data_IF_551634832749
#
_entry.id   IF_551634832749
#
_cell.length_a   1.000
_cell.length_b   1.000
_cell.length_c   1.000
_cell.angle_alpha   90.00
_cell.angle_beta   90.00
_cell.angle_gamma   90.00
#
_symmetry.space_group_name_H-M   'P 1'
#
loop_
_entity.id
_entity.type
_entity.pdbx_description
1 polymer ?
#
# COMPACT_ATOMS: atom_id res chain seq x y z
N UNK A 1 -18.50 -8.56 59.42
CA UNK A 1 -19.30 -7.56 58.83
C UNK A 1 -19.29 -7.90 57.02
N UNK A 2 -20.71 -8.32 56.73
CA UNK A 2 -20.94 -8.81 54.92
C UNK A 2 -20.57 -7.25 54.29
N UNK A 3 -20.48 -6.68 53.81
CA UNK A 3 -19.98 -5.88 52.47
C UNK A 3 -20.87 -5.86 51.51
N UNK A 4 -22.53 -5.13 51.53
CA UNK A 4 -23.76 -5.53 50.68
C UNK A 4 -23.05 -4.49 49.12
N UNK A 5 -23.06 -5.56 48.23
CA UNK A 5 -22.87 -5.82 46.80
C UNK A 5 -24.23 -4.67 46.37
N UNK A 6 -23.80 -3.12 46.07
CA UNK A 6 -24.41 -2.68 44.94
C UNK A 6 -24.67 -3.00 43.30
N UNK A 7 -25.72 -2.86 43.07
CA UNK A 7 -25.87 -3.40 41.77
C UNK A 7 -26.13 -2.74 40.82
N UNK A 8 -25.11 -2.53 39.56
CA UNK A 8 -24.64 -1.95 38.69
C UNK A 8 -26.29 -1.36 38.08
N UNK A 9 -26.17 0.05 38.17
CA UNK A 9 -27.51 0.82 37.58
C UNK A 9 -26.96 1.31 36.17
N UNK A 10 -27.67 0.59 35.02
CA UNK A 10 -27.43 1.22 33.52
C UNK A 10 -27.31 3.30 33.60
N UNK A 11 -26.62 3.66 33.08
CA UNK A 11 -26.41 5.30 32.45
C UNK A 11 -28.11 5.41 31.56
N UNK A 12 -28.39 4.58 31.11
CA UNK A 12 -29.39 5.30 30.13
C UNK A 12 -30.47 5.44 30.58
N UNK A 13 -30.78 4.97 31.78
CA UNK A 13 -32.30 5.01 32.66
C UNK A 13 -32.02 6.65 33.03
N UNK A 14 -31.40 7.39 33.08
CA UNK A 14 -31.38 8.63 34.00
C UNK A 14 -31.85 9.88 32.84
N UNK A 15 -32.05 9.41 31.65
CA UNK A 15 -32.45 11.03 30.90
C UNK A 15 -33.68 10.39 30.04
N UNK A 16 -34.44 10.70 31.13
CA UNK A 16 -35.83 10.51 30.93
C UNK A 16 -36.92 11.76 31.47
N UNK A 17 -37.07 12.85 30.76
CA UNK A 17 -37.96 14.31 31.12
C UNK A 17 -39.33 13.97 29.98
N UNK A 18 -40.42 14.60 30.05
CA UNK A 18 -41.58 13.93 29.58
C UNK A 18 -42.10 14.52 28.31
N UNK A 19 -42.05 13.53 27.96
CA UNK A 19 -42.95 14.29 26.10
C UNK A 19 -44.55 14.44 26.39
N UNK A 20 -45.06 15.76 26.45
CA UNK A 20 -46.10 16.20 26.21
C UNK A 20 -46.85 14.86 25.11
N UNK A 21 -48.31 14.38 25.78
CA UNK A 21 -48.89 13.18 24.43
C UNK A 21 -49.87 14.27 24.18
N UNK A 22 -50.40 13.99 23.24
CA UNK A 22 -51.67 13.65 21.83
C UNK A 22 -51.46 13.07 20.83
N UNK A 23 -52.71 11.96 21.28
CA UNK A 23 -52.81 10.63 20.18
C UNK A 23 -53.00 10.94 18.51
N UNK A 24 -52.77 10.44 17.38
CA UNK A 24 -53.21 10.05 16.16
C UNK A 24 -53.33 8.58 15.41
N UNK A 25 -54.24 7.95 15.31
CA UNK A 25 -54.72 6.73 14.93
C UNK A 25 -54.42 6.18 13.59
N UNK A 26 -53.59 4.74 13.20
CA UNK A 26 -53.70 3.96 13.15
C UNK A 26 -54.60 3.78 11.58
N UNK A 27 -54.58 3.25 10.14
CA UNK A 27 -54.40 1.68 9.88
C UNK A 27 -53.27 1.02 9.54
N UNK A 28 -53.04 0.16 9.53
CA UNK A 28 -52.39 -1.28 9.08
C UNK A 28 -52.63 -1.54 7.03
N UNK A 29 -51.76 -2.35 6.96
CA UNK A 29 -51.69 -3.98 6.18
C UNK A 29 -50.80 -4.34 5.92
N UNK A 30 -50.14 -5.30 6.33
CA UNK A 30 -50.49 -6.66 5.77
C UNK A 30 -49.10 -7.50 4.86
N UNK A 31 -48.42 -7.85 5.23
CA UNK A 31 -48.13 -9.31 5.44
C UNK A 31 -47.72 -10.04 3.64
N UNK A 32 -46.01 -10.50 3.86
CA UNK A 32 -46.24 -11.67 2.90
C UNK A 32 -44.76 -12.10 3.73
N UNK A 33 -45.13 -13.62 3.74
CA UNK A 33 -43.74 -14.44 3.98
C UNK A 33 -43.19 -15.28 3.15
N UNK A 34 -41.75 -15.63 2.96
CA UNK A 34 -41.38 -16.56 2.37
C UNK A 34 -40.21 -17.55 2.56
N UNK A 35 -40.77 -18.56 3.05
CA UNK A 35 -39.64 -19.76 3.71
C UNK A 35 -38.60 -19.67 2.51
N UNK A 36 -37.55 -19.92 3.15
CA UNK A 36 -36.30 -20.81 2.24
C UNK A 36 -36.03 -21.75 3.54
N UNK A 37 -35.79 -23.59 2.98
CA UNK A 37 -35.72 -24.18 3.15
C UNK A 37 -34.11 -24.71 4.14
N UNK A 38 -33.92 -25.04 5.24
CA UNK A 38 -33.16 -26.07 5.93
C UNK A 38 -31.96 -26.85 4.70
N UNK A 39 -31.10 -27.49 4.90
CA UNK A 39 -30.47 -28.45 5.13
C UNK A 39 -28.96 -28.77 5.09
N UNK A 40 -28.71 -29.68 6.49
CA UNK A 40 -27.58 -30.50 6.54
C UNK A 40 -26.16 -30.19 5.74
N UNK A 41 -25.27 -29.63 6.73
CA UNK A 41 -24.50 -30.98 7.85
C UNK A 41 -24.08 -31.99 7.09
N UNK A 42 -22.67 -32.19 6.53
CA UNK A 42 -21.89 -33.20 6.38
C UNK A 42 -20.84 -33.32 7.29
N UNK A 43 -20.19 -33.64 8.12
CA UNK A 43 -19.21 -34.24 9.18
C UNK A 43 -17.79 -35.35 8.33
N UNK A 44 -16.98 -35.23 9.29
CA UNK A 44 -15.59 -36.65 9.68
C UNK A 44 -14.99 -36.73 8.41
N UNK A 45 -13.78 -36.04 8.46
CA UNK A 45 -12.87 -36.57 8.28
C UNK A 45 -12.54 -38.56 9.41
N UNK A 46 -11.62 -39.33 8.48
CA UNK A 46 -10.98 -40.90 9.14
C UNK A 46 -9.96 -40.91 7.76
N UNK A 47 -8.29 -40.94 8.62
CA UNK A 47 -7.88 -42.05 8.13
C UNK A 47 -6.45 -42.14 8.36
N UNK A 48 -5.78 -42.01 9.15
CA UNK A 48 -4.44 -42.69 9.93
C UNK A 48 -3.90 -43.40 9.00
N UNK A 49 -2.33 -43.21 8.84
CA UNK A 49 -1.75 -44.39 8.98
C UNK A 49 -0.18 -44.06 8.89
N UNK A 50 1.03 -44.95 9.97
CA UNK A 50 1.73 -44.34 10.15
C UNK A 50 3.08 -45.18 9.25
N UNK A 51 4.53 -44.39 9.61
CA UNK A 51 5.43 -44.68 9.77
C UNK A 51 6.41 -45.59 8.21
N UNK A 52 7.41 -45.58 7.75
CA UNK A 52 8.93 -46.37 8.58
C UNK A 52 9.91 -45.58 8.15
N UNK A 53 11.32 -45.65 9.00
CA UNK A 53 12.28 -45.28 9.14
C UNK A 53 13.25 -45.58 8.15
N UNK A 54 14.44 -45.09 7.98
CA UNK A 54 15.64 -45.12 7.82
C UNK A 54 16.78 -44.47 7.74
N UNK A 55 17.86 -44.45 7.59
CA UNK A 55 19.26 -43.22 7.62
C UNK A 55 20.83 -43.39 6.91
N UNK A 56 20.50 -42.39 6.18
CA UNK A 56 22.06 -42.26 6.16
C UNK A 56 22.40 -40.58 5.36
N UNK A 57 23.29 -40.25 5.07
CA UNK A 57 24.69 -40.16 5.71
C UNK A 57 25.38 -38.45 5.41
N UNK A 58 26.22 -38.43 6.15
CA UNK A 58 26.47 -36.54 6.36
C UNK A 58 27.19 -36.86 5.27
N UNK A 59 27.70 -35.54 4.36
CA UNK A 59 28.75 -34.64 3.76
C UNK A 59 28.38 -33.55 3.49
N UNK A 60 29.61 -32.87 4.97
CA UNK A 60 30.28 -31.12 4.44
C UNK A 60 30.50 -30.92 3.46
N UNK A 61 30.15 -29.84 3.14
CA UNK A 61 30.20 -28.72 2.13
C UNK A 61 29.72 -27.64 2.00
N UNK A 62 31.05 -26.68 2.25
CA UNK A 62 30.94 -25.23 2.97
C UNK A 62 30.17 -24.59 1.90
N UNK A 63 29.57 -22.87 2.70
CA UNK A 63 28.48 -22.55 1.87
C UNK A 63 29.16 -21.31 1.04
N UNK A 64 29.48 -21.36 -0.22
CA UNK A 64 29.66 -20.11 -1.00
C UNK A 64 28.30 -19.39 -1.20
N UNK A 65 28.31 -18.11 -0.81
CA UNK A 65 27.52 -17.26 -0.80
C UNK A 65 26.60 -17.05 -2.36
N UNK A 66 25.25 -17.81 -2.46
CA UNK A 66 24.28 -17.81 -4.13
C UNK A 66 23.81 -16.50 -3.49
N UNK A 67 24.01 -15.46 -3.53
CA UNK A 67 23.06 -14.06 -3.42
C UNK A 67 21.68 -14.30 -4.75
N UNK A 68 20.79 -14.78 -4.40
CA UNK A 68 19.88 -15.15 -5.00
C UNK A 68 18.75 -13.95 -5.51
N UNK A 69 19.52 -13.65 -6.86
CA UNK A 69 18.82 -12.27 -7.35
C UNK A 69 17.09 -12.95 -7.82
N UNK A 70 16.45 -12.99 -6.49
CA UNK A 70 14.60 -13.72 -7.09
C UNK A 70 14.84 -13.17 -8.33
N UNK A 71 14.10 -14.03 -9.22
CA UNK A 71 13.41 -13.18 -10.87
C UNK A 71 12.36 -12.62 -10.29
N UNK A 72 12.29 -11.20 -10.68
CA UNK A 72 11.40 -10.31 -10.39
C UNK A 72 9.63 -11.37 -10.30
N UNK A 73 8.90 -11.44 -9.21
CA UNK A 73 7.52 -12.10 -9.34
C UNK A 73 6.98 -11.10 -10.64
N UNK A 74 6.28 -12.25 -11.40
CA UNK A 74 5.59 -11.49 -12.67
C UNK A 74 4.18 -10.60 -11.36
N UNK A 75 4.05 -9.61 -11.80
CA UNK A 75 2.91 -8.48 -11.09
C UNK A 75 1.75 -9.10 -11.82
N UNK A 76 1.02 -9.53 -10.79
CA UNK A 76 -0.97 -10.28 -11.25
C UNK A 76 -1.49 -9.45 -12.54
N UNK A 77 -1.84 -10.09 -13.32
CA UNK A 77 -2.80 -9.14 -13.71
C UNK A 77 -4.21 -8.26 -12.76
N UNK A 78 -4.64 -9.20 -12.00
CA UNK A 78 -5.31 -8.08 -11.13
C UNK A 78 -4.98 -6.89 -10.40
N UNK A 79 -3.60 -6.50 -10.33
CA UNK A 79 -2.49 -5.80 -9.36
C UNK A 79 -2.96 -4.11 -10.37
N UNK A 80 -3.83 -2.98 -9.56
CA UNK A 80 -3.92 -1.68 -10.13
C UNK A 80 -2.50 -1.30 -10.92
N UNK A 81 -2.75 -0.93 -11.98
CA UNK A 81 -2.00 -0.20 -13.12
C UNK A 81 -1.16 1.09 -12.56
N UNK A 82 -0.21 0.99 -11.89
CA UNK A 82 0.47 2.28 -11.28
C UNK A 82 0.34 3.50 -12.40
N UNK A 83 0.22 4.89 -11.57
CA UNK A 83 -0.37 5.68 -12.90
C UNK A 83 0.63 7.21 -11.97
N UNK A 84 2.01 7.43 -12.42
CA UNK A 84 3.29 8.08 -12.24
C UNK A 84 3.13 9.56 -12.89
N UNK A 85 3.23 10.86 -12.96
CA UNK A 85 3.07 11.20 -13.37
C UNK A 85 4.60 11.89 -13.89
N UNK A 86 5.38 11.17 -15.21
CA UNK A 86 6.42 11.20 -15.34
C UNK A 86 6.51 12.42 -16.37
N UNK A 87 5.98 12.83 -16.40
CA UNK A 87 5.74 14.56 -17.57
C UNK A 87 6.17 15.25 -16.26
N UNK A 88 5.81 15.75 -15.35
CA UNK A 88 5.77 16.43 -14.15
C UNK A 88 7.53 16.11 -13.67
N UNK A 89 7.80 14.88 -13.34
CA UNK A 89 8.80 14.77 -13.14
C UNK A 89 10.13 15.35 -13.84
N UNK A 90 9.84 15.07 -15.04
CA UNK A 90 10.80 15.57 -16.12
C UNK A 90 10.83 17.14 -16.45
N UNK A 91 9.53 18.03 -16.32
CA UNK A 91 9.93 19.20 -15.85
C UNK A 91 10.32 19.85 -15.23
N UNK A 92 10.37 19.34 -13.85
CA UNK A 92 10.89 19.96 -12.75
C UNK A 92 11.64 18.88 -12.09
N UNK A 93 13.07 18.39 -12.65
CA UNK A 93 13.51 17.31 -12.20
C UNK A 93 14.38 18.24 -10.84
N UNK A 94 14.53 19.38 -10.83
CA UNK A 94 15.21 20.17 -9.50
C UNK A 94 14.54 19.74 -7.94
N UNK A 95 12.89 19.92 -8.44
CA UNK A 95 11.72 20.02 -7.24
C UNK A 95 12.12 18.73 -6.71
N UNK A 96 12.09 17.29 -7.61
CA UNK A 96 12.42 16.31 -7.08
C UNK A 96 13.65 16.10 -6.74
N UNK A 97 14.67 16.31 -7.24
CA UNK A 97 15.85 15.68 -6.77
C UNK A 97 16.15 16.72 -5.60
N UNK A 98 15.76 17.72 -5.14
CA UNK A 98 15.82 18.78 -3.83
C UNK A 98 14.81 18.11 -2.68
N UNK A 99 13.31 17.84 -2.71
CA UNK A 99 12.68 17.13 -2.37
C UNK A 99 13.46 15.69 -1.55
N UNK A 100 13.51 14.55 -2.33
CA UNK A 100 14.57 13.34 -2.07
C UNK A 100 15.60 13.46 -1.35
N UNK A 101 16.33 14.70 -1.26
CA UNK A 101 17.36 15.09 -0.53
C UNK A 101 17.13 15.40 0.87
N UNK A 102 15.97 16.34 0.91
CA UNK A 102 15.33 16.88 2.21
C UNK A 102 14.63 15.67 2.79
N UNK A 103 13.87 14.75 2.48
CA UNK A 103 13.27 13.15 2.80
C UNK A 103 14.36 12.32 3.05
N UNK A 104 15.87 12.85 2.73
CA UNK A 104 17.00 11.33 3.15
C UNK A 104 16.82 10.26 2.18
N UNK A 105 16.45 10.48 0.82
CA UNK A 105 16.18 9.67 -0.43
C UNK A 105 17.60 9.99 -1.11
N UNK A 106 18.80 9.72 -0.80
CA UNK A 106 20.07 10.02 -1.20
C UNK A 106 20.48 9.24 -2.77
N UNK A 107 19.84 8.24 -2.84
CA UNK A 107 19.79 7.30 -4.02
C UNK A 107 18.87 7.96 -5.43
N UNK A 108 17.39 7.77 -4.93
CA UNK A 108 16.61 8.51 -5.44
C UNK A 108 16.99 9.80 -6.42
N UNK A 109 17.51 10.39 -5.36
CA UNK A 109 17.73 11.88 -5.53
C UNK A 109 18.09 12.05 -7.43
N UNK A 110 19.32 11.07 -7.73
CA UNK A 110 19.45 11.05 -8.92
C UNK A 110 18.28 10.47 -10.01
N UNK A 111 17.64 10.03 -9.64
CA UNK A 111 16.33 9.36 -10.70
C UNK A 111 15.78 10.52 -11.54
N UNK A 112 15.67 11.55 -10.87
CA UNK A 112 14.91 12.80 -12.01
C UNK A 112 16.14 13.41 -13.81
N UNK A 113 17.02 13.32 -13.17
CA UNK A 113 17.97 13.44 -14.38
C UNK A 113 18.37 11.97 -15.11
N UNK A 114 18.23 11.03 -14.44
CA UNK A 114 18.07 9.90 -15.53
C UNK A 114 17.24 9.43 -16.34
N UNK A 115 15.67 9.46 -15.34
CA UNK A 115 14.53 9.33 -16.41
C UNK A 115 14.32 10.63 -17.73
N UNK A 116 14.72 11.59 -17.87
CA UNK A 116 15.37 12.61 -18.44
C UNK A 116 16.19 11.87 -19.56
N UNK A 117 17.00 11.70 -19.58
CA UNK A 117 18.01 10.33 -20.20
C UNK A 117 17.37 9.42 -21.16
N UNK A 118 16.70 8.74 -19.98
CA UNK A 118 15.74 7.52 -20.30
C UNK A 118 15.05 8.27 -21.40
N UNK A 119 14.53 9.21 -21.49
CA UNK A 119 13.11 9.57 -22.12
C UNK A 119 13.98 9.94 -23.15
N UNK A 120 15.28 10.96 -23.73
CA UNK A 120 15.84 11.31 -24.51
C UNK A 120 16.00 9.75 -25.84
N UNK A 121 16.16 8.90 -25.14
CA UNK A 121 16.58 8.03 -25.53
C UNK A 121 15.31 6.74 -26.38
N UNK A 122 14.60 7.49 -25.61
CA UNK A 122 13.05 6.59 -26.09
C UNK A 122 12.54 7.45 -27.22
N UNK A 123 12.59 8.87 -27.21
CA UNK A 123 11.96 9.46 -28.26
C UNK A 123 13.26 9.48 -29.29
N UNK A 124 14.25 9.16 -29.54
CA UNK A 124 15.94 8.59 -30.18
C UNK A 124 14.53 7.53 -30.97
N UNK A 125 14.36 6.88 -30.40
CA UNK A 125 13.81 5.01 -30.59
C UNK A 125 12.68 5.45 -31.63
N UNK A 126 11.56 6.10 -30.94
CA UNK A 126 10.62 6.92 -31.54
C UNK A 126 10.90 7.30 -32.73
N UNK A 127 11.99 8.41 -33.16
CA UNK A 127 12.06 8.80 -34.47
C UNK A 127 12.28 7.72 -35.59
N UNK A 128 13.55 7.09 -34.65
CA UNK A 128 14.29 6.16 -35.21
C UNK A 128 12.84 5.10 -36.58
N UNK A 129 11.78 4.84 -35.09
CA UNK A 129 10.81 4.14 -35.33
C UNK A 129 9.86 4.48 -36.46
N UNK A 130 9.89 6.00 -36.48
CA UNK A 130 8.88 6.62 -37.20
C UNK A 130 8.73 6.36 -38.81
N UNK A 131 9.67 6.43 -39.63
CA UNK A 131 9.53 5.98 -40.70
C UNK A 131 9.61 4.76 -41.43
N UNK A 132 10.54 3.51 -40.43
CA UNK A 132 9.89 2.13 -40.80
C UNK A 132 8.75 2.11 -40.48
N UNK A 133 7.41 2.55 -39.08
CA UNK A 133 6.36 2.23 -39.45
C UNK A 133 4.96 2.75 -40.09
N UNK A 134 5.51 3.94 -40.57
CA UNK A 134 5.43 4.95 -42.01
C UNK A 134 4.94 3.48 -43.39
N UNK A 135 6.71 3.29 -43.39
CA UNK A 135 6.45 2.21 -44.62
C UNK A 135 6.31 1.14 -44.63
N UNK A 136 5.89 0.08 -43.00
CA UNK A 136 5.33 -0.83 -42.80
C UNK A 136 3.37 -0.33 -43.12
N UNK A 137 3.17 0.11 -42.55
CA UNK A 137 1.54 0.64 -43.00
C UNK A 137 1.45 0.92 -44.38
N UNK A 138 2.29 1.29 -45.59
CA UNK A 138 2.24 1.61 -46.71
C UNK A 138 2.12 0.39 -47.31
N UNK A 139 3.03 -0.65 -47.04
CA UNK A 139 3.43 -2.07 -47.75
C UNK A 139 2.15 -2.70 -47.02
N UNK A 140 1.63 -2.96 -46.16
CA UNK A 140 -0.02 -3.46 -45.26
C UNK A 140 -1.13 -2.60 -46.18
N UNK A 141 -1.16 -1.63 -46.43
CA UNK A 141 -2.43 -1.09 -47.07
C UNK A 141 -2.08 -1.69 -48.54
N UNK A 142 -0.67 -1.82 -49.31
CA UNK A 142 -0.41 -2.34 -50.85
C UNK A 142 -0.76 -3.43 -50.87
N UNK A 143 -0.31 -4.81 -49.90
CA UNK A 143 -0.55 -5.91 -49.66
C UNK A 143 -2.02 -6.60 -49.58
N UNK A 144 -2.50 -5.68 -48.28
CA UNK A 144 -4.43 -5.73 -48.34
C UNK A 144 -4.90 -5.45 -49.89
N UNK A 145 -4.22 -4.79 -50.88
CA UNK A 145 -5.39 -4.13 -52.03
C UNK A 145 -5.48 -5.71 -52.95
N UNK A 146 -6.49 -5.94 -53.81
CA UNK A 146 -6.89 -6.85 -54.38
C UNK A 146 -5.91 -6.94 -55.76
N UNK A 147 -6.28 -5.80 -56.40
CA UNK A 147 -5.40 -5.23 -57.98
C UNK A 147 -4.00 -5.54 -57.87
N UNK A 148 -2.87 -5.97 -56.78
CA UNK A 148 -1.88 -6.49 -56.31
C UNK A 148 -1.38 -7.93 -56.30
N UNK A 149 -2.56 -8.42 -56.91
CA UNK A 149 -2.63 -9.84 -56.68
C UNK A 149 -3.40 -10.14 -58.68
N UNK A 150 -2.38 -9.51 -58.96
CA UNK A 150 -2.51 -10.12 -60.80
C UNK A 150 -1.39 -11.37 -60.69
N UNK A 151 -2.21 -12.29 -61.34
CA UNK A 151 -0.80 -13.65 -61.28
C UNK A 151 0.00 -13.60 -62.76
N UNK A 152 1.41 -13.61 -62.05
CA UNK A 152 2.49 -14.20 -62.64
C UNK A 152 2.41 -15.56 -63.18
N UNK A 153 0.78 -15.95 -64.17
CA UNK A 153 1.13 -17.49 -65.22
C UNK A 153 0.73 -16.65 -66.63
N UNK A 154 2.03 -16.32 -67.55
CA UNK A 154 1.88 -16.33 -68.70
C UNK A 154 3.97 -15.11 -69.33
N UNK A 155 4.61 -16.04 -69.15
CA UNK A 155 5.63 -15.48 -69.72
C UNK A 155 6.67 -16.38 -70.10
N UNK A 156 6.51 -16.90 -71.09
CA UNK A 156 7.53 -18.22 -71.72
C UNK A 156 8.51 -17.08 -72.75
N UNK A 157 10.08 -17.41 -71.89
CA UNK A 157 11.29 -17.78 -72.67
C UNK A 157 11.68 -16.01 -73.65
N UNK A 158 13.03 -15.99 -72.41
CA UNK A 158 14.20 -14.97 -73.26
C UNK A 158 15.20 -14.43 -72.17
N UNK A 159 15.87 -15.72 -71.84
CA UNK A 159 17.60 -15.15 -71.93
C UNK A 159 17.93 -14.12 -70.28
N UNK A 160 19.30 -14.65 -69.97
CA UNK A 160 20.34 -14.10 -68.95
C UNK A 160 19.89 -14.41 -67.69
N UNK A 161 20.81 -15.61 -67.32
CA UNK A 161 20.74 -15.33 -65.54
C UNK A 161 22.13 -14.53 -65.14
N UNK A 162 21.30 -13.53 -64.98
CA UNK A 162 22.21 -12.24 -63.59
C UNK A 162 22.66 -13.20 -62.59
N UNK A 163 23.52 -12.67 -62.00
CA UNK A 163 23.73 -13.20 -60.24
C UNK A 163 22.93 -13.07 -59.39
N UNK A 164 22.73 -14.28 -58.77
CA UNK A 164 22.55 -14.06 -57.12
C UNK A 164 22.86 -13.33 -56.14
N UNK A 165 23.05 -12.23 -56.10
CA UNK A 165 23.64 -11.33 -55.15
C UNK A 165 22.47 -11.66 -53.90
N UNK A 166 23.62 -12.03 -52.83
CA UNK A 166 23.65 -11.89 -51.30
C UNK A 166 22.62 -11.35 -50.82
N UNK A 167 21.46 -11.46 -50.28
CA UNK A 167 20.76 -11.78 -49.08
C UNK A 167 21.58 -10.58 -47.81
N UNK A 168 21.94 -8.99 -48.18
CA UNK A 168 21.68 -8.13 -47.71
C UNK A 168 21.63 -6.90 -48.59
N UNK A 169 20.17 -6.22 -48.26
CA UNK A 169 19.95 -5.10 -48.56
C UNK A 169 20.04 -4.32 -47.33
N UNK A 170 20.81 -3.56 -47.09
CA UNK A 170 21.18 -2.66 -46.11
C UNK A 170 19.98 -1.73 -45.72
N UNK A 171 19.67 -1.79 -44.39
CA UNK A 171 18.06 -1.28 -43.47
C UNK A 171 18.79 0.54 -44.30
N UNK A 172 19.74 0.89 -44.92
CA UNK A 172 20.51 2.21 -44.68
C UNK A 172 19.58 3.27 -46.03
N UNK A 173 20.13 4.61 -45.49
CA UNK A 173 19.44 5.75 -46.04
C UNK A 173 19.65 6.09 -47.12
N UNK A 174 19.54 5.17 -48.60
CA UNK A 174 19.23 5.34 -50.13
C UNK A 174 17.93 5.48 -50.20
N UNK A 175 17.67 5.83 -51.82
CA UNK A 175 16.32 6.20 -52.12
C UNK A 175 15.43 4.90 -52.28
N UNK A 176 14.63 4.68 -51.40
CA UNK A 176 13.49 3.73 -51.10
C UNK A 176 12.52 3.65 -53.05
N UNK A 177 12.82 1.99 -53.12
CA UNK A 177 11.81 2.16 -54.26
C UNK A 177 9.99 2.33 -53.97
N UNK A 178 9.35 2.96 -54.93
CA UNK A 178 7.97 3.14 -54.56
C UNK A 178 7.04 1.76 -54.50
N UNK A 179 6.48 1.91 -53.63
CA UNK A 179 5.71 0.97 -52.82
C UNK A 179 4.83 -0.18 -53.94
N UNK A 180 4.46 0.81 -54.86
CA UNK A 180 3.35 0.49 -56.26
C UNK A 180 3.91 -0.22 -57.22
N UNK A 181 5.73 -0.09 -57.43
CA UNK A 181 5.98 -1.08 -58.48
C UNK A 181 6.91 -2.35 -57.83
N UNK A 182 6.78 -2.78 -56.79
CA UNK A 182 7.42 -3.71 -56.50
C UNK A 182 6.57 -5.14 -56.42
N UNK A 183 7.33 -6.43 -56.57
CA UNK A 183 6.17 -7.61 -57.03
C UNK A 183 5.99 -7.99 -55.77
N UNK A 184 4.99 -8.73 -55.32
CA UNK A 184 4.47 -9.75 -54.09
C UNK A 184 5.62 -9.84 -53.21
N UNK A 185 5.96 -10.82 -54.02
CA UNK A 185 7.50 -11.36 -52.85
C UNK A 185 8.73 -10.39 -52.34
N UNK A 186 8.87 -9.57 -52.95
CA UNK A 186 9.86 -7.90 -52.38
C UNK A 186 8.56 -7.79 -51.46
N UNK A 187 7.17 -7.17 -51.81
CA UNK A 187 6.56 -6.20 -50.59
C UNK A 187 6.66 -7.48 -49.50
N UNK A 188 6.57 -8.86 -49.39
CA UNK A 188 6.32 -9.55 -48.49
C UNK A 188 7.34 -10.12 -47.81
N UNK A 189 8.76 -10.00 -48.35
CA UNK A 189 10.41 -9.87 -47.72
C UNK A 189 10.83 -8.55 -46.97
N UNK A 190 10.53 -7.35 -47.71
CA UNK A 190 10.43 -6.14 -47.06
C UNK A 190 9.76 -6.14 -46.22
N UNK A 191 8.51 -6.50 -46.19
CA UNK A 191 7.72 -6.46 -44.60
C UNK A 191 8.13 -7.22 -43.45
N UNK A 192 8.94 -8.70 -43.85
CA UNK A 192 9.26 -9.24 -43.02
C UNK A 192 10.59 -8.70 -42.49
N UNK A 193 11.29 -7.82 -43.14
CA UNK A 193 12.33 -7.52 -42.83
C UNK A 193 12.19 -5.82 -41.95
N UNK A 194 11.09 -5.08 -42.06
CA UNK A 194 10.75 -4.31 -41.37
C UNK A 194 9.88 -4.75 -39.97
N UNK A 195 9.02 -6.38 -39.82
CA UNK A 195 8.59 -6.45 -38.58
C UNK A 195 9.94 -6.30 -37.74
N UNK A 196 11.33 -7.28 -38.18
CA UNK A 196 11.94 -7.63 -37.41
C UNK A 196 12.85 -6.39 -36.48
N UNK A 197 13.18 -5.58 -37.64
CA UNK A 197 13.46 -4.04 -37.19
C UNK A 197 12.62 -3.12 -36.29
N UNK A 198 11.28 -3.29 -36.53
CA UNK A 198 10.10 -2.65 -35.51
C UNK A 198 10.34 -3.88 -34.13
N UNK A 199 10.83 -4.93 -34.31
CA UNK A 199 10.49 -5.83 -33.06
C UNK A 199 11.73 -5.11 -31.88
N UNK A 200 12.62 -5.14 -32.70
CA UNK A 200 13.77 -4.28 -31.81
C UNK A 200 13.27 -2.86 -31.30
N UNK A 201 13.24 -2.18 -32.10
CA UNK A 201 12.58 -1.12 -31.78
C UNK A 201 11.70 -1.06 -30.75
N UNK A 202 10.52 -1.76 -31.19
CA UNK A 202 9.67 -1.79 -30.06
C UNK A 202 9.74 -2.83 -28.14
N UNK A 203 10.63 -3.55 -28.33
CA UNK A 203 11.45 -3.79 -27.41
C UNK A 203 11.99 -2.88 -26.56
N UNK A 204 13.34 -2.10 -27.61
CA UNK A 204 13.83 -1.27 -26.61
C UNK A 204 12.66 0.29 -26.20
N UNK A 205 11.50 0.34 -26.46
CA UNK A 205 10.64 1.35 -26.49
C UNK A 205 10.36 0.97 -24.88
N UNK A 206 9.91 -0.11 -24.98
CA UNK A 206 9.09 -1.12 -24.23
C UNK A 206 9.67 -1.21 -22.79
N UNK A 207 10.93 -1.24 -22.65
CA UNK A 207 12.06 -1.82 -22.01
C UNK A 207 12.26 -0.41 -21.26
N UNK A 208 12.66 0.41 -21.35
CA UNK A 208 12.88 2.27 -21.68
C UNK A 208 11.37 2.68 -21.02
N UNK A 209 10.58 2.56 -21.11
CA UNK A 209 9.57 3.17 -20.33
C UNK A 209 9.31 2.55 -19.09
N UNK A 210 9.70 1.17 -19.12
CA UNK A 210 9.00 0.52 -18.11
C UNK A 210 10.64 0.89 -16.75
N UNK A 211 11.64 0.72 -17.52
CA UNK A 211 12.49 1.40 -16.78
C UNK A 211 12.53 3.37 -15.87
N UNK A 212 11.85 3.97 -16.52
CA UNK A 212 11.34 5.31 -16.71
C UNK A 212 10.47 4.81 -15.18
N UNK A 213 9.12 4.28 -15.39
CA UNK A 213 8.14 4.21 -14.56
C UNK A 213 8.46 3.64 -13.06
N UNK A 214 9.73 2.29 -13.24
CA UNK A 214 10.10 1.75 -11.78
C UNK A 214 11.15 2.85 -11.24
N UNK A 215 11.80 3.81 -11.44
CA UNK A 215 12.27 4.72 -11.11
C UNK A 215 11.27 5.97 -10.72
N UNK A 216 10.47 6.22 -11.88
CA UNK A 216 9.66 7.02 -10.93
C UNK A 216 8.59 6.42 -9.74
N UNK A 217 8.75 5.64 -9.66
CA UNK A 217 7.73 4.83 -8.24
C UNK A 217 8.70 4.43 -7.29
N UNK A 218 9.98 4.78 -7.77
CA UNK A 218 11.08 4.63 -6.00
C UNK A 218 10.95 6.09 -5.51
N UNK A 219 10.33 7.31 -6.25
CA UNK A 219 10.41 8.65 -6.00
C UNK A 219 9.47 8.70 -4.51
N UNK A 220 9.49 9.60 -3.44
CA UNK A 220 8.85 9.49 -2.67
C UNK A 220 8.20 10.78 -3.48
N UNK A 221 7.02 11.22 -2.13
CA UNK A 221 6.15 12.03 -2.70
C UNK A 221 6.15 13.60 -2.57
N UNK A 222 5.80 14.18 -3.24
CA UNK A 222 6.20 15.98 -2.87
C UNK A 222 5.81 16.14 -1.27
N UNK A 223 7.28 17.14 -0.53
CA UNK A 223 6.21 17.50 0.41
C UNK A 223 6.16 19.14 0.62
N UNK A 224 5.11 19.36 1.44
CA UNK A 224 4.15 20.35 1.30
C UNK A 224 5.41 21.73 1.83
N UNK A 225 5.14 22.86 1.86
CA UNK A 225 5.84 23.91 1.92
C UNK A 225 5.75 24.22 3.17
N UNK A 226 5.19 23.94 4.24
CA UNK A 226 4.86 24.36 5.76
C UNK A 226 5.80 22.84 6.18
N UNK A 227 5.78 21.96 5.62
CA UNK A 227 6.69 20.66 6.40
C UNK A 227 8.45 21.50 6.92
N UNK A 228 8.46 21.16 8.32
CA UNK A 228 9.75 21.24 8.41
C UNK A 228 10.62 20.76 7.70
N UNK A 229 11.81 21.83 7.70
CA UNK A 229 13.36 20.88 7.21
C UNK A 229 14.01 19.99 8.23
N UNK A 230 14.75 18.89 7.83
CA UNK A 230 15.52 18.18 8.85
C UNK A 230 15.11 17.18 9.59
N UNK A 231 15.08 16.76 10.88
CA UNK A 231 15.03 15.83 11.42
C UNK A 231 13.72 16.48 12.60
N UNK A 232 13.96 17.53 12.78
CA UNK A 232 13.26 18.29 14.33
C UNK A 232 11.47 18.60 13.85
N UNK A 233 10.67 17.48 14.55
CA UNK A 233 9.40 17.85 14.01
C UNK A 233 8.88 19.68 15.03
N UNK A 234 8.39 20.43 14.32
CA UNK A 234 7.51 21.78 14.82
C UNK A 234 6.35 21.33 15.73
N UNK A 235 6.75 21.73 17.34
CA UNK A 235 5.47 21.72 18.03
C UNK A 235 4.09 22.61 17.32
N UNK A 236 3.26 22.13 17.68
CA UNK A 236 1.88 23.15 16.29
C UNK A 236 0.70 23.47 18.26
N UNK A 237 0.53 22.64 19.01
CA UNK A 237 -0.22 22.87 20.10
C UNK A 237 -0.20 21.82 20.72
N UNK A 238 -0.65 22.24 22.38
CA UNK A 238 -0.84 21.17 22.92
C UNK A 238 -2.14 20.71 23.60
N UNK A 239 -2.33 19.02 24.18
CA UNK A 239 -3.80 18.78 24.73
C UNK A 239 -4.03 18.61 26.08
N UNK A 240 -5.15 19.19 26.49
CA UNK A 240 -5.08 19.08 28.39
C UNK A 240 -4.23 19.83 29.33
N UNK A 241 -3.26 21.09 28.63
CA UNK A 241 -2.40 21.91 29.68
C UNK A 241 -3.77 22.41 30.62
N UNK A 242 -2.26 22.86 31.72
CA UNK A 242 -1.08 23.06 31.82
C UNK A 242 -0.87 21.07 32.13
N UNK A 243 0.26 20.86 32.34
CA UNK A 243 0.63 19.16 32.25
C UNK A 243 0.52 19.47 33.75
N UNK A 244 -0.47 18.24 34.65
CA UNK A 244 -0.11 17.95 36.19
C UNK A 244 1.08 18.03 36.72
N UNK A 245 2.10 18.11 35.91
CA UNK A 245 3.52 17.68 36.23
C UNK A 245 4.40 19.28 36.03
N UNK A 246 3.52 20.02 35.61
CA UNK A 246 4.30 22.04 35.76
C UNK A 246 3.88 22.45 37.15
N UNK A 247 3.09 21.79 37.82
CA UNK A 247 2.56 22.09 39.33
C UNK A 247 2.98 21.24 40.54
N UNK A 248 3.73 20.10 39.73
CA UNK A 248 4.45 19.15 41.07
C UNK A 248 5.77 19.65 41.39
N UNK A 249 5.72 20.22 42.88
CA UNK A 249 7.33 20.62 43.42
C UNK A 249 8.18 19.68 42.86
N UNK A 250 9.61 20.22 42.57
CA UNK A 250 10.52 18.94 42.33
C UNK A 250 10.77 18.23 43.31
N UNK A 251 10.40 18.18 44.33
CA UNK A 251 10.99 17.48 45.98
C UNK A 251 9.45 16.28 45.73
N UNK A 252 8.97 15.55 44.65
CA UNK A 252 8.03 14.71 44.89
C UNK A 252 8.68 13.26 44.54
N UNK A 253 8.94 12.67 45.54
CA UNK A 253 9.46 11.40 45.94
C UNK A 253 8.25 9.82 44.76
N UNK A 254 7.46 10.76 44.43
CA UNK A 254 6.47 9.79 43.72
C UNK A 254 6.97 9.23 42.64
N UNK A 255 7.43 7.75 43.36
CA UNK A 255 7.92 6.75 42.14
C UNK A 255 6.98 5.99 41.40
N UNK A 256 7.06 6.42 40.13
CA UNK A 256 6.45 6.15 38.69
C UNK A 256 6.73 4.54 38.50
N UNK A 257 5.38 3.78 38.18
CA UNK A 257 5.55 2.52 37.70
C UNK A 257 4.89 2.39 36.25
N UNK A 258 6.00 1.61 35.05
CA UNK A 258 5.82 1.53 34.42
C UNK A 258 4.38 0.45 33.76
N UNK A 259 3.80 1.03 32.63
CA UNK A 259 2.86 0.19 32.25
C UNK A 259 2.39 -1.38 32.36
N UNK A 260 4.02 -1.72 31.46
CA UNK A 260 3.99 -2.92 32.48
C UNK A 260 4.09 -3.86 34.01
N UNK A 261 4.86 -2.73 34.82
CA UNK A 261 4.54 -3.05 36.16
C UNK A 261 3.20 -2.96 36.55
N UNK A 262 2.02 -1.80 36.05
CA UNK A 262 0.85 -1.64 36.56
C UNK A 262 -0.02 -2.94 36.13
N UNK A 263 0.52 -2.96 34.67
CA UNK A 263 -0.44 -4.35 34.23
C UNK A 263 -0.21 -5.68 35.03
N UNK A 264 1.18 -6.24 35.15
CA UNK A 264 1.07 -7.36 35.77
C UNK A 264 0.55 -7.59 36.98
N UNK A 265 0.71 -6.24 38.09
CA UNK A 265 0.43 -5.74 39.67
C UNK A 265 -0.98 -6.62 39.35
N UNK A 266 -1.53 -5.52 38.59
CA UNK A 266 -3.01 -5.46 38.30
C UNK A 266 -3.52 -7.24 37.91
N UNK A 267 -2.80 -7.88 36.91
CA UNK A 267 -3.26 -9.28 36.41
C UNK A 267 -3.83 -8.83 35.39
N UNK A 268 -3.83 -7.58 34.44
CA UNK A 268 -4.04 -7.98 32.71
C UNK A 268 -3.58 -7.79 31.61
N UNK A 269 -2.11 -7.58 32.22
CA UNK A 269 -1.10 -8.06 30.81
C UNK A 269 -0.43 -9.43 31.64
N UNK A 270 -0.23 -10.65 30.24
CA UNK A 270 0.50 -11.64 30.69
C UNK A 270 1.51 -11.81 29.23
N UNK A 271 2.46 -11.36 29.21
CA UNK A 271 3.77 -11.69 28.12
C UNK A 271 4.46 -12.72 28.77
N UNK A 272 4.54 -13.25 29.51
CA UNK A 272 5.09 -14.91 29.79
C UNK A 272 4.49 -15.78 28.87
N UNK A 273 3.12 -15.92 29.25
CA UNK A 273 2.25 -17.17 28.20
C UNK A 273 2.53 -16.49 26.74
N UNK A 274 2.30 -15.47 26.25
CA UNK A 274 2.70 -14.82 25.14
C UNK A 274 4.18 -15.31 24.71
N UNK A 275 5.19 -14.88 25.52
CA UNK A 275 6.67 -15.52 25.18
C UNK A 275 6.57 -16.91 24.67
N UNK A 276 5.99 -18.01 25.21
CA UNK A 276 5.75 -19.29 25.00
C UNK A 276 5.06 -19.50 24.12
N UNK A 277 4.25 -18.26 23.87
CA UNK A 277 2.89 -19.43 22.35
C UNK A 277 3.54 -19.13 21.17
N UNK A 278 4.30 -17.36 21.03
CA UNK A 278 4.39 -16.48 19.89
C UNK A 278 5.47 -15.97 20.00
N UNK A 279 6.56 -16.34 21.07
CA UNK A 279 7.97 -15.80 20.83
C UNK A 279 7.28 -14.27 21.54
N UNK A 280 8.34 -13.07 21.26
CA UNK A 280 8.76 -11.70 21.83
C UNK A 280 8.02 -10.85 20.95
N UNK A 281 7.64 -10.08 21.57
CA UNK A 281 6.94 -9.05 21.08
C UNK A 281 5.62 -9.61 20.72
N UNK A 282 4.73 -10.04 21.43
CA UNK A 282 3.12 -10.47 21.64
C UNK A 282 2.63 -10.39 23.73
N UNK A 283 1.61 -10.42 23.63
CA UNK A 283 1.15 -10.13 24.73
C UNK A 283 -0.30 -10.48 24.77
N UNK A 284 -0.83 -10.88 26.27
CA UNK A 284 -2.14 -11.68 26.80
C UNK A 284 -2.79 -10.30 27.66
N UNK A 285 -3.95 -9.53 26.67
CA UNK A 285 -4.96 -9.07 27.94
C UNK A 285 -5.51 -9.57 28.31
N UNK A 286 -5.90 -9.78 29.84
CA UNK A 286 -6.93 -10.29 30.36
C UNK A 286 -7.73 -9.53 31.44
N UNK A 287 -8.68 -10.47 31.53
CA UNK A 287 -10.09 -9.46 32.23
C UNK A 287 -10.06 -7.93 31.97
N UNK A 288 -10.14 -6.96 32.57
CA UNK A 288 -10.15 -5.75 32.41
C UNK A 288 -9.31 -5.00 31.78
N UNK A 289 -8.28 -5.67 31.54
CA UNK A 289 -7.51 -5.24 30.11
C UNK A 289 -7.75 -5.83 29.06
N UNK A 290 -8.37 -6.71 28.96
CA UNK A 290 -8.80 -7.05 27.19
C UNK A 290 -10.58 -6.02 27.02
N UNK A 291 -10.99 -5.50 28.81
CA UNK A 291 -12.28 -5.01 28.11
C UNK A 291 -12.29 -3.46 28.50
N UNK A 292 -10.57 -2.61 28.86
CA UNK A 292 -10.59 -1.76 28.06
C UNK A 292 -10.26 -1.34 26.91
N UNK A 293 -9.61 -2.67 25.57
CA UNK A 293 -9.41 -2.73 24.57
C UNK A 293 -10.72 -2.60 23.75
N UNK A 294 -12.01 -3.36 24.51
CA UNK A 294 -13.45 -3.37 23.52
C UNK A 294 -13.50 -1.78 23.77
N UNK A 295 -13.69 -1.30 24.99
CA UNK A 295 -13.97 0.08 25.39
C UNK A 295 -13.41 1.32 24.69
N UNK A 296 -12.47 1.57 24.28
CA UNK A 296 -11.41 2.20 23.26
C UNK A 296 -11.89 1.97 22.53
N UNK A 297 -11.87 1.17 21.90
CA UNK A 297 -12.74 0.63 20.07
C UNK A 297 -14.17 1.36 20.20
N UNK A 298 -14.96 0.79 20.98
CA UNK A 298 -16.09 1.26 21.06
C UNK A 298 -16.20 2.85 21.19
N UNK A 299 -15.72 3.54 21.85
CA UNK A 299 -15.66 4.84 22.16
C UNK A 299 -15.36 5.48 21.07
N UNK A 300 -14.29 4.95 20.35
CA UNK A 300 -13.66 5.79 19.18
C UNK A 300 -14.59 5.67 18.01
N UNK A 301 -14.84 4.65 18.02
CA UNK A 301 -15.83 4.68 16.70
C UNK A 301 -17.40 5.44 16.76
N UNK A 302 -17.78 5.51 18.10
CA UNK A 302 -19.04 6.04 18.40
C UNK A 302 -18.29 8.02 18.65
N UNK A 303 -17.26 7.96 18.70
CA UNK A 303 -16.70 9.13 18.29
C UNK A 303 -16.77 10.10 16.91
N UNK A 304 -15.77 9.07 16.57
CA UNK A 304 -15.67 9.40 15.07
C UNK A 304 -17.40 9.28 13.82
N UNK A 305 -18.26 8.53 14.36
CA UNK A 305 -19.34 8.20 13.33
C UNK A 305 -20.54 9.26 14.04
N UNK A 306 -20.16 9.97 14.75
CA UNK A 306 -21.17 11.57 15.23
C UNK A 306 -20.66 12.87 14.12
N UNK A 307 -19.16 12.72 13.17
CA UNK A 307 -18.74 13.75 12.62
C UNK A 307 -19.45 13.40 11.60
N UNK A 308 -20.48 14.47 10.57
CA UNK A 308 -21.03 13.88 9.39
C UNK A 308 -20.01 13.74 8.34
N UNK A 309 -20.70 12.85 7.72
CA UNK A 309 -20.12 12.44 6.66
C UNK A 309 -19.18 10.78 6.97
N UNK A 310 -18.76 10.68 8.05
CA UNK A 310 -17.67 9.40 8.36
C UNK A 310 -18.51 8.34 9.04
N UNK A 311 -18.14 7.41 7.89
CA UNK A 311 -18.97 5.88 7.84
C UNK A 311 -18.40 4.87 8.26
N UNK A 312 -19.12 3.82 9.59
CA UNK A 312 -18.36 2.91 10.11
C UNK A 312 -17.64 1.59 9.52
N UNK A 313 -17.00 1.40 8.76
CA UNK A 313 -16.18 -0.26 8.22
C UNK A 313 -15.58 -1.48 8.32
N UNK A 314 -15.58 -2.44 8.90
CA UNK A 314 -15.25 -3.68 9.33
C UNK A 314 -13.94 -3.86 7.46
N UNK A 315 -12.83 -3.71 7.98
CA UNK A 315 -11.96 -3.98 6.78
C UNK A 315 -11.05 -5.54 6.86
N UNK A 316 -11.10 -6.14 5.82
CA UNK A 316 -10.23 -7.20 5.72
C UNK A 316 -8.80 -7.25 6.70
N UNK A 317 -8.46 -8.23 7.07
CA UNK A 317 -7.28 -8.13 7.50
C UNK A 317 -6.12 -8.88 6.60
N UNK A 318 -6.56 -9.59 6.14
CA UNK A 318 -5.67 -10.68 4.79
C UNK A 318 -5.37 -9.43 3.64
N UNK A 319 -4.64 -9.26 2.65
CA UNK A 319 -5.15 -8.66 1.86
C UNK A 319 -3.97 -9.34 0.90
N UNK A 320 -4.01 -8.72 -0.78
CA UNK A 320 -3.06 -9.26 -1.56
C UNK A 320 -1.58 -8.32 -1.64
N UNK A 321 -1.04 -9.12 -1.51
CA UNK A 321 0.94 -8.16 -1.32
C UNK A 321 0.73 -7.14 -2.40
N UNK A 322 0.60 -7.30 -3.30
CA UNK A 322 0.80 -6.46 -4.15
C UNK A 322 -0.30 -5.26 -4.05
N UNK A 323 -1.71 -4.89 -3.55
CA UNK A 323 -2.14 -4.08 -2.39
C UNK A 323 -1.47 -3.18 -1.44
N UNK A 324 -0.82 -4.08 -0.71
CA UNK A 324 0.11 -3.39 0.50
C UNK A 324 1.35 -2.51 -0.25
N UNK A 325 1.95 -3.48 -1.46
CA UNK A 325 2.76 -2.91 -2.25
C UNK A 325 2.28 -1.32 -3.05
N UNK A 326 1.34 -1.22 -3.47
CA UNK A 326 0.97 -0.22 -3.72
C UNK A 326 0.45 0.97 -3.22
N UNK A 327 0.25 0.81 -1.90
CA UNK A 327 0.38 1.66 -0.35
C UNK A 327 1.40 2.05 -0.22
N UNK A 328 2.69 2.15 -0.72
CA UNK A 328 4.22 2.06 0.05
C UNK A 328 4.24 1.34 0.84
N UNK A 329 3.64 -0.08 1.54
CA UNK A 329 4.22 -1.23 2.19
C UNK A 329 5.16 -1.77 1.72
N UNK A 330 6.62 -1.70 1.34
CA UNK A 330 7.26 -2.52 0.83
C UNK A 330 7.63 -3.73 1.58
N UNK A 331 7.86 -4.97 0.76
CA UNK A 331 8.01 -6.28 1.90
C UNK A 331 9.25 -6.03 2.61
N UNK A 332 10.26 -5.15 2.40
CA UNK A 332 11.59 -4.34 3.18
C UNK A 332 11.21 -3.75 2.91
N UNK A 333 11.88 -2.80 3.89
CA UNK A 333 12.44 -1.05 4.33
C UNK A 333 13.37 -1.07 3.83
N UNK A 334 14.31 0.42 3.53
CA UNK A 334 15.42 1.17 3.05
C UNK A 334 16.81 0.01 3.94
N UNK A 335 16.85 -0.82 4.65
CA UNK A 335 17.46 -1.48 5.46
C UNK A 335 17.57 -3.05 5.40
N UNK A 336 16.45 -3.26 4.50
CA UNK A 336 16.31 -4.65 3.83
C UNK A 336 15.32 -5.63 4.88
N UNK A 337 14.60 -4.95 6.16
CA UNK A 337 14.21 -5.49 7.08
C UNK A 337 12.57 -5.67 6.58
N UNK A 338 12.28 -6.72 6.87
CA UNK A 338 10.71 -7.11 6.88
C UNK A 338 9.52 -6.79 7.64
N UNK A 339 8.92 -6.20 7.10
CA UNK A 339 7.58 -4.69 7.97
C UNK A 339 6.76 -5.98 7.90
N UNK A 340 6.47 -6.46 6.88
CA UNK A 340 5.07 -7.77 6.97
C UNK A 340 5.10 -8.83 6.98
N UNK A 341 3.86 -9.05 7.55
CA UNK A 341 4.09 -11.09 7.47
C UNK A 341 3.56 -11.24 6.18
N UNK A 342 4.20 -12.09 5.58
CA UNK A 342 3.70 -12.89 4.36
C UNK A 342 2.50 -14.15 4.39
N UNK A 343 1.65 -14.78 4.18
CA UNK A 343 1.07 -16.05 4.45
C UNK A 343 1.86 -16.94 3.30
N UNK A 344 1.72 -17.83 4.40
CA UNK A 344 2.58 -18.63 3.57
C UNK A 344 2.08 -19.95 2.25
N UNK A 345 2.45 -19.47 1.59
CA UNK A 345 1.94 -20.38 -0.06
C UNK A 345 2.35 -21.89 -0.79
N UNK A 346 1.49 -22.41 -0.88
CA UNK A 346 1.97 -23.92 -1.51
C UNK A 346 2.95 -23.41 -2.59
N UNK A 347 3.91 -24.47 -3.46
CA UNK A 347 4.41 -24.50 -4.42
C UNK A 347 3.58 -24.89 -5.30
N UNK A 348 1.96 -25.94 -5.65
CA UNK A 348 1.21 -25.46 -6.24
C UNK A 348 0.64 -23.91 -6.84
N UNK A 349 -0.10 -23.64 -5.74
CA UNK A 349 -0.20 -21.78 -5.70
C UNK A 349 0.27 -21.10 -6.46
N UNK A 350 1.71 -21.50 -5.85
CA UNK A 350 3.27 -20.29 -6.53
C UNK A 350 2.50 -20.74 -8.66
N UNK A 351 2.50 -21.96 -8.89
CA UNK A 351 2.77 -22.63 -10.10
C UNK A 351 1.47 -22.27 -10.74
N UNK A 352 0.13 -21.99 -10.16
CA UNK A 352 -0.81 -21.34 -10.61
C UNK A 352 -1.24 -19.89 -10.55
N UNK A 353 0.48 -19.66 -10.16
CA UNK A 353 0.12 -18.20 -10.29
C UNK A 353 -0.94 -17.37 -9.48
N UNK A 354 -1.56 -17.89 -8.39
CA UNK A 354 -2.12 -17.23 -7.30
C UNK A 354 -1.49 -16.37 -6.76
N UNK A 355 -1.96 -14.76 -6.53
CA UNK A 355 -1.29 -14.03 -5.61
C UNK A 355 -1.08 -14.30 -4.56
N UNK A 356 0.09 -13.46 -3.85
CA UNK A 356 0.35 -13.89 -2.27
C UNK A 356 -0.37 -12.93 -1.69
N UNK A 357 -0.64 -13.55 -0.62
CA UNK A 357 -1.57 -12.68 0.55
C UNK A 357 -0.10 -12.34 1.98
N UNK A 358 -0.84 -11.40 2.31
CA UNK A 358 -0.29 -10.58 3.71
C UNK A 358 -1.16 -10.03 4.68
N UNK A 359 -0.71 -10.34 5.70
CA UNK A 359 -1.23 -9.53 7.02
C UNK A 359 -1.22 -8.18 6.77
N UNK A 360 -2.41 -7.31 7.08
CA UNK A 360 -2.19 -5.85 6.80
C UNK A 360 -1.31 -4.86 7.73
N UNK A 361 -0.78 -4.21 8.31
CA UNK A 361 -0.15 -3.50 9.26
C UNK A 361 -0.92 -2.40 9.62
N UNK A 362 -2.27 -2.04 9.22
CA UNK A 362 -2.73 -0.91 9.48
C UNK A 362 -4.15 -0.90 8.45
N UNK A 363 -5.55 -0.79 9.04
CA UNK A 363 -6.57 -0.79 8.12
C UNK A 363 -6.51 0.22 6.54
N UNK A 364 -5.65 1.11 7.13
CA UNK A 364 -5.04 1.58 5.72
C UNK A 364 -5.32 1.43 4.46
N UNK A 365 -4.08 0.10 4.15
CA UNK A 365 -4.38 -0.84 3.04
C UNK A 365 -5.36 -1.38 2.63
N UNK A 366 -6.23 -1.93 3.08
CA UNK A 366 -7.68 -2.54 2.75
C UNK A 366 -8.61 -1.28 2.32
N UNK A 367 -8.20 -0.21 2.99
CA UNK A 367 -9.65 0.75 3.27
C UNK A 367 -8.77 1.55 1.54
N UNK A 368 -7.73 1.50 1.56
CA UNK A 368 -7.29 1.62 -0.06
C UNK A 368 -7.66 1.37 -1.40
N UNK A 369 -7.18 -0.12 -1.06
CA UNK A 369 -8.01 -1.37 -1.75
C UNK A 369 -9.33 -1.31 -2.27
N UNK A 370 -10.05 -1.05 -1.05
CA UNK A 370 -11.57 -1.18 -1.39
C UNK A 370 -12.32 -0.42 -2.32
N UNK A 371 -11.38 0.77 -3.33
CA UNK A 371 -11.58 1.51 -4.16
C UNK A 371 -10.82 1.55 -5.42
N UNK A 372 -9.93 0.65 -5.22
CA UNK A 372 -8.64 0.55 -6.35
C UNK A 372 -9.02 -0.37 -7.50
N UNK A 373 -8.84 0.60 -8.41
CA UNK A 373 -9.18 0.40 -9.61
C UNK A 373 -11.04 0.84 -10.16
N UNK A 374 -11.30 1.54 -9.46
CA UNK A 374 -12.67 2.26 -9.16
C UNK A 374 -12.35 3.94 -9.76
N UNK A 375 -13.53 4.31 -10.42
CA UNK A 375 -13.95 6.06 -11.05
C UNK A 375 -14.81 6.14 -9.65
N UNK A 376 -14.32 7.25 -9.15
CA UNK A 376 -15.15 8.53 -8.17
C UNK A 376 -16.60 9.01 -9.02
N UNK A 377 -18.06 9.20 -8.38
CA UNK A 377 -18.71 10.11 -8.85
C UNK A 377 -18.47 11.23 -7.84
N UNK A 378 -18.23 12.65 -9.06
CA UNK A 378 -18.12 13.90 -7.87
C UNK A 378 -18.94 14.00 -6.66
N UNK A 379 -20.38 13.77 -6.85
CA UNK A 379 -21.18 13.70 -5.47
C UNK A 379 -20.95 12.68 -4.53
N UNK A 380 -19.72 11.86 -4.38
CA UNK A 380 -19.61 10.76 -4.00
C UNK A 380 -18.35 11.22 -2.45
N UNK A 381 -17.94 12.41 -3.23
CA UNK A 381 -16.93 13.10 -2.30
C UNK A 381 -16.95 13.90 -1.49
N UNK A 382 -16.38 14.22 0.00
CA UNK A 382 -15.07 13.21 0.36
C UNK A 382 -16.39 11.92 1.13
N UNK A 383 -15.62 10.71 0.73
CA UNK A 383 -16.11 9.85 0.93
C UNK A 383 -15.05 9.17 2.42
N UNK A 384 -15.57 9.30 3.44
CA UNK A 384 -14.99 9.32 5.06
C UNK A 384 -15.10 7.67 5.07
N UNK A 385 -13.97 7.61 5.81
CA UNK A 385 -14.58 5.91 6.61
C UNK A 385 -13.88 5.41 7.79
N UNK A 386 -14.70 5.27 8.74
CA UNK A 386 -13.46 5.07 10.36
C UNK A 386 -13.68 3.19 9.92
N UNK A 387 -12.80 2.52 10.27
CA UNK A 387 -12.70 1.20 10.16
C UNK A 387 -11.63 0.32 11.21
N UNK A 388 -11.68 -0.58 12.31
CA UNK A 388 -11.42 -1.11 13.10
C UNK A 388 -10.26 -2.64 12.11
N UNK A 389 -9.07 -2.65 12.89
CA UNK A 389 -8.70 -3.85 12.43
C UNK A 389 -7.51 -4.31 13.73
N UNK A 390 -7.39 -5.92 13.47
CA UNK A 390 -6.21 -6.45 13.71
C UNK A 390 -4.93 -5.82 13.10
N UNK A 391 -3.91 -4.97 13.57
CA UNK A 391 -2.68 -4.60 12.28
C UNK A 391 -1.38 -5.49 12.82
N UNK A 392 -0.77 -6.05 11.81
CA UNK A 392 0.23 -6.91 12.37
C UNK A 392 1.79 -6.17 11.81
N UNK A 393 2.96 -5.66 12.23
CA UNK A 393 4.02 -5.74 12.44
C UNK A 393 4.65 -6.35 12.25
N UNK A 394 5.52 -6.95 11.41
CA UNK A 394 6.76 -7.51 11.87
C UNK A 394 8.08 -7.28 12.83
N UNK A 395 7.92 -6.05 12.95
CA UNK A 395 8.88 -5.00 13.88
C UNK A 395 10.11 -5.78 13.71
N UNK A 396 10.94 -6.19 12.07
CA UNK A 396 11.97 -6.92 12.35
C UNK A 396 13.35 -5.16 12.37
N UNK A 397 14.26 -5.73 13.31
CA UNK A 397 15.44 -4.76 13.52
C UNK A 397 15.28 -4.13 14.69
N UNK A 398 13.80 -3.49 15.06
CA UNK A 398 13.30 -3.26 16.23
C UNK A 398 13.91 -3.99 17.81
N UNK A 399 15.46 -3.89 17.96
CA UNK A 399 15.91 -4.38 19.32
C UNK A 399 16.20 -3.41 20.08
N UNK A 400 15.94 -2.99 21.37
CA UNK A 400 16.29 -2.25 22.19
C UNK A 400 15.14 -1.88 23.41
N UNK A 401 15.51 -0.90 24.11
CA UNK A 401 14.55 -0.20 25.05
C UNK A 401 12.91 0.14 24.85
N UNK A 402 12.97 0.44 23.80
CA UNK A 402 11.65 0.71 23.06
C UNK A 402 10.42 -0.13 23.05
N UNK A 403 11.08 -0.88 22.98
CA UNK A 403 10.12 -2.40 22.68
C UNK A 403 9.59 -3.16 24.09
N UNK A 404 9.72 -2.60 24.85
CA UNK A 404 9.08 -3.21 26.48
C UNK A 404 7.23 -2.87 26.54
N UNK A 405 7.23 -4.22 26.81
CA UNK A 405 5.83 -3.96 27.06
C UNK A 405 4.89 -4.03 25.76
N UNK A 406 3.68 -2.91 25.98
CA UNK A 406 2.77 -2.74 24.55
C UNK A 406 2.93 -1.61 23.47
N UNK A 407 4.63 -1.05 23.89
CA UNK A 407 5.12 0.41 22.94
C UNK A 407 5.08 -0.12 21.64
N UNK A 408 5.59 -0.80 21.39
CA UNK A 408 5.89 -1.94 20.33
C UNK A 408 5.71 -3.17 20.20
N UNK A 409 5.44 -3.70 19.98
CA UNK A 409 4.43 -5.43 19.46
C UNK A 409 3.80 -5.93 18.42
N UNK A 410 3.94 -6.94 17.68
CA UNK A 410 3.74 -7.28 16.58
C UNK A 410 2.15 -7.41 16.20
N UNK A 411 1.18 -7.27 16.95
CA UNK A 411 -0.21 -7.18 16.56
C UNK A 411 -0.70 -6.31 17.71
N UNK A 412 -1.71 -5.30 16.86
CA UNK A 412 -2.22 -4.43 18.01
C UNK A 412 -3.30 -4.40 17.42
N UNK A 413 -4.68 -3.82 18.28
CA UNK A 413 -5.87 -3.35 17.45
C UNK A 413 -5.84 -1.57 17.21
N UNK A 414 -6.17 -1.00 15.82
CA UNK A 414 -6.54 0.42 15.81
C UNK A 414 -7.64 0.22 14.68
N UNK A 415 -8.40 1.51 15.72
CA UNK A 415 -9.22 2.59 14.86
C UNK A 415 -8.53 3.18 13.79
N UNK A 416 -8.97 3.54 12.74
CA UNK A 416 -8.44 3.95 11.50
C UNK A 416 -9.37 4.97 10.94
N UNK A 417 -9.37 6.36 10.59
CA UNK A 417 -9.79 7.06 9.74
C UNK A 417 -8.87 7.00 8.27
N UNK A 418 -9.66 6.98 7.25
CA UNK A 418 -9.44 7.14 5.42
C UNK A 418 -10.47 7.93 4.81
N UNK A 419 -10.10 8.74 4.41
CA UNK A 419 -10.63 9.78 3.44
C UNK A 419 -10.49 9.53 1.85
N UNK A 420 -11.09 9.67 1.15
CA UNK A 420 -10.85 10.03 -0.64
C UNK A 420 -11.49 11.30 -0.86
N UNK A 421 -10.76 12.07 -1.19
CA UNK A 421 -11.38 13.52 -1.73
C UNK A 421 -11.31 14.23 -3.19
N UNK A 422 -12.12 14.96 -3.49
CA UNK A 422 -11.29 15.67 -5.10
C UNK A 422 -10.41 15.95 -5.02
N UNK A 423 -9.22 16.07 -6.24
CA UNK A 423 -7.80 16.10 -6.27
C UNK A 423 -7.70 17.98 -6.40
N UNK A 424 -8.49 18.43 -5.32
CA UNK A 424 -8.17 19.98 -4.85
C UNK A 424 -7.18 19.97 -3.50
N UNK A 425 -6.82 21.08 -3.34
CA UNK A 425 -5.70 21.12 -2.21
C UNK A 425 -6.50 21.68 -0.81
N UNK A 426 -7.84 22.52 -1.20
CA UNK A 426 -8.75 22.59 -0.25
C UNK A 426 -9.41 22.00 0.22
N UNK A 427 -10.37 21.22 -0.25
CA UNK A 427 -10.92 19.88 0.44
C UNK A 427 -10.06 19.13 0.75
N UNK A 428 -8.60 19.00 0.53
CA UNK A 428 -7.75 17.91 0.94
C UNK A 428 -7.66 17.93 2.35
N UNK A 429 -7.15 19.42 2.47
CA UNK A 429 -6.84 20.04 3.65
C UNK A 429 -7.89 20.12 4.66
N UNK A 430 -8.97 20.11 4.24
CA UNK A 430 -9.99 20.87 5.28
C UNK A 430 -10.72 19.24 5.92
N UNK A 431 -10.42 18.20 4.90
CA UNK A 431 -10.70 17.24 5.67
C UNK A 431 -9.52 16.44 6.62
N UNK A 432 -8.52 16.77 6.33
CA UNK A 432 -6.87 16.56 7.24
C UNK A 432 -6.72 17.11 8.44
N UNK A 433 -7.30 18.31 8.35
CA UNK A 433 -7.76 19.28 9.66
C UNK A 433 -8.89 18.64 10.25
N UNK A 434 -10.10 18.07 9.68
CA UNK A 434 -11.04 17.66 10.28
C UNK A 434 -10.35 16.37 11.28
N UNK A 435 -9.63 15.35 10.48
CA UNK A 435 -9.00 14.65 10.90
C UNK A 435 -8.29 14.70 12.05
N UNK A 436 -7.39 15.84 11.79
CA UNK A 436 -6.67 16.00 13.39
C UNK A 436 -7.49 16.50 14.54
N UNK A 437 -8.51 17.25 14.21
CA UNK A 437 -9.51 17.56 15.32
C UNK A 437 -10.19 16.19 15.71
N UNK A 438 -10.21 15.40 15.17
CA UNK A 438 -11.18 14.54 15.85
C UNK A 438 -9.99 13.58 16.39
N UNK A 439 -9.02 13.24 16.31
CA UNK A 439 -8.07 12.51 17.30
C UNK A 439 -7.71 13.63 18.30
N UNK A 440 -7.98 14.77 18.14
CA UNK A 440 -7.55 15.67 19.07
C UNK A 440 -8.55 15.64 20.27
N UNK A 441 -9.58 15.78 19.99
CA UNK A 441 -11.11 15.77 20.72
C UNK A 441 -11.05 14.22 21.28
N UNK A 442 -10.90 12.84 20.65
CA UNK A 442 -10.94 11.80 21.20
C UNK A 442 -9.93 11.73 22.40
N UNK A 443 -8.53 12.12 22.34
CA UNK A 443 -7.46 12.23 23.18
C UNK A 443 -7.33 13.13 24.32
N UNK A 444 -8.26 14.60 23.85
CA UNK A 444 -8.89 15.35 24.63
C UNK A 444 -9.82 14.54 25.91
N UNK A 445 -11.24 13.91 25.67
CA UNK A 445 -12.19 13.38 26.82
C UNK A 445 -11.30 12.29 27.33
N UNK A 446 -10.23 11.87 26.95
CA UNK A 446 -10.15 10.91 27.57
C UNK A 446 -9.16 11.61 28.69
N UNK A 447 -8.65 12.79 28.91
CA UNK A 447 -8.07 13.03 29.47
C UNK A 447 -6.50 13.16 29.50
N UNK A 448 -6.10 12.36 28.28
CA UNK A 448 -4.46 12.67 28.11
C UNK A 448 -3.94 14.03 28.01
N UNK A 449 -2.54 13.76 28.30
CA UNK A 449 -1.52 15.40 28.11
C UNK A 449 -0.91 14.78 26.41
N UNK A 450 -0.75 15.46 25.46
CA UNK A 450 -0.35 15.50 24.33
C UNK A 450 0.39 16.46 23.66
N UNK A 451 0.86 16.51 22.94
CA UNK A 451 1.56 17.45 22.12
C UNK A 451 1.27 17.25 20.54
N UNK A 452 0.74 18.23 19.94
CA UNK A 452 0.56 18.46 18.08
C UNK A 452 1.65 18.45 17.95
N UNK A 453 2.16 18.01 17.18
CA UNK A 453 3.65 17.77 16.19
C UNK A 453 3.87 18.00 14.70
N UNK A 454 3.94 18.59 13.95
CA UNK A 454 4.04 18.83 12.41
C UNK A 454 5.40 18.03 12.25
N UNK A 455 5.14 17.19 11.48
CA UNK A 455 6.46 16.09 11.84
C UNK A 455 7.49 16.86 10.18
N UNK A 456 8.46 16.33 10.34
CA UNK A 456 9.72 17.26 9.49
C UNK A 456 10.04 16.23 8.34
N UNK A 457 10.54 16.93 7.46
CA UNK A 457 10.50 16.41 5.75
C UNK A 457 11.24 15.18 5.50
N UNK A 458 12.12 14.63 6.60
CA UNK A 458 12.89 13.36 6.91
C UNK A 458 11.80 12.27 7.69
N UNK A 459 11.16 12.25 8.09
CA UNK A 459 10.28 11.81 8.63
C UNK A 459 8.72 11.66 8.48
N UNK A 460 8.29 12.20 6.74
CA UNK A 460 7.36 12.02 6.19
C UNK A 460 6.46 10.29 5.61
N UNK A 461 7.66 9.67 5.96
CA UNK A 461 7.67 8.31 4.59
C UNK A 461 8.14 8.74 3.51
N UNK A 462 6.99 7.67 2.31
CA UNK A 462 7.45 8.35 1.12
C UNK A 462 5.79 8.72 0.86
N UNK A 463 4.82 8.47 0.70
CA UNK A 463 3.52 8.86 0.26
C UNK A 463 2.80 10.27 0.71
N UNK A 464 3.15 10.18 2.70
CA UNK A 464 2.93 11.72 2.86
C UNK A 464 3.33 13.00 1.72
N UNK A 465 2.44 14.06 1.94
CA UNK A 465 3.19 15.24 1.45
C UNK A 465 3.17 16.15 2.79
N UNK A 466 2.21 16.50 3.71
CA UNK A 466 2.04 16.81 5.00
C UNK A 466 1.84 15.42 6.11
N UNK A 467 2.45 15.56 7.54
CA UNK A 467 2.29 14.53 8.46
C UNK A 467 1.90 15.21 9.80
N UNK A 468 1.03 15.44 10.43
CA UNK A 468 1.06 15.64 11.88
C UNK A 468 0.52 14.11 12.99
N UNK A 469 1.54 13.94 13.58
CA UNK A 469 1.60 12.73 14.91
C UNK A 469 0.94 13.77 16.12
N UNK A 470 0.32 12.72 16.69
CA UNK A 470 0.00 13.25 18.37
C UNK A 470 0.90 12.71 19.44
N UNK A 471 1.62 13.24 19.84
CA UNK A 471 2.18 12.25 21.10
C UNK A 471 1.88 12.83 22.73
N UNK A 472 1.14 11.52 23.07
CA UNK A 472 0.85 11.60 24.77
C UNK A 472 2.39 11.50 25.45
N UNK A 473 2.16 12.08 26.30
CA UNK A 473 2.79 12.03 27.58
C UNK A 473 2.95 10.36 28.19
N UNK A 474 4.22 10.49 28.53
CA UNK A 474 4.49 9.18 29.43
C UNK A 474 5.31 9.51 30.88
N UNK A 475 4.79 9.23 31.84
CA UNK A 475 5.21 9.91 33.25
C UNK A 475 6.21 9.20 33.28
N UNK A 476 6.69 7.79 33.19
CA UNK A 476 8.30 7.47 33.03
C UNK A 476 9.49 7.64 32.09
N UNK A 477 9.20 8.33 30.84
CA UNK A 477 10.09 8.40 29.76
C UNK A 477 10.84 9.81 30.03
N UNK A 478 10.83 10.17 31.29
CA UNK A 478 11.92 11.66 31.39
C UNK A 478 13.04 10.99 31.97
N UNK A 479 12.82 9.82 32.29
CA UNK A 479 14.53 9.15 32.30
C UNK A 479 15.38 8.65 31.26
N UNK A 480 15.59 9.35 29.91
CA UNK A 480 15.96 9.22 28.84
C UNK A 480 16.24 9.91 28.22
N UNK A 481 16.47 11.50 28.69
CA UNK A 481 16.68 12.54 28.54
C UNK A 481 17.88 13.32 28.83
N UNK A 482 19.22 12.68 28.74
CA UNK A 482 20.40 13.23 28.64
C UNK A 482 20.89 12.71 26.96
#
# INVERSE_FOLDING_TARGET
>A
MEAVRQSFTCLQCRLAWPRVTRPLSIPRSTTTTRTARTTRLYSSSGSSSSSSSSPRSSSTSSPHDEAGQQKPQRRPTIAPRPNVNIRHIRENPEIHEKNCLERNYKVQSTYPSRINTLFAQWQARQKDGRSLRERSNALRRQIANPATIQHEDDAENGGAAGPRQDGSYPLGDGPRRDVRTMTKDELLEEARLLKKALSTIEEDEARLSTEMTDLALALPNLSADTTPKGNEPRVLSYINEPHPFESASPSSDRVWRSHVHIGTELGILDFASAATTSGWGWYYLLDEGAQLEQALIAYTLASITRIPGWRQIAPPSIVYSHIAAACGFQPRDQNGETQIYALSQSASDVTRGKPELSLAGTAEIPLAGMRANSVFEASELPSKRVGVSRCYRAEAGARGADTKGLYRVHEFTKVEMFAWTAPDAETTLDVFDEMVDAQTEVLSSLGLHCRVLEMPSADLGASAVRKIDIEAFFPLARRSGT
#
